data_IF_415295589320
#
_entry.id   IF_415295589320
#
_cell.length_a   1.000
_cell.length_b   1.000
_cell.length_c   1.000
_cell.angle_alpha   90.00
_cell.angle_beta   90.00
_cell.angle_gamma   90.00
#
_symmetry.space_group_name_H-M   'P 1'
#
loop_
_entity.id
_entity.type
_entity.pdbx_description
1 polymer ?
#
# COMPACT_ATOMS: atom_id res chain seq x y z
N UNK A 1 14.91 -9.51 -67.05
CA UNK A 1 14.31 -10.07 -66.62
C UNK A 1 14.46 -10.04 -65.22
N UNK A 2 14.49 -9.11 -64.38
CA UNK A 2 15.10 -8.79 -63.02
C UNK A 2 13.65 -8.60 -61.88
N UNK A 3 13.27 -9.38 -61.20
CA UNK A 3 12.14 -9.30 -60.48
C UNK A 3 12.94 -8.81 -59.19
N UNK A 4 12.94 -7.30 -58.81
CA UNK A 4 12.89 -7.14 -57.17
C UNK A 4 11.90 -7.39 -56.20
N UNK A 5 12.09 -8.39 -55.34
CA UNK A 5 11.46 -8.44 -54.16
C UNK A 5 11.25 -7.32 -53.32
N UNK A 6 10.12 -6.69 -53.00
CA UNK A 6 9.51 -5.61 -52.45
C UNK A 6 9.44 -6.71 -50.89
N UNK A 7 10.12 -6.54 -50.00
CA UNK A 7 10.11 -7.29 -48.19
C UNK A 7 9.67 -5.95 -47.92
N UNK A 8 7.81 -5.74 -47.92
CA UNK A 8 6.66 -5.40 -47.07
C UNK A 8 7.68 -5.37 -45.60
N UNK A 9 7.85 -4.76 -44.98
CA UNK A 9 8.37 -4.96 -43.75
C UNK A 9 6.91 -4.43 -42.76
N UNK A 10 6.34 -5.51 -42.52
CA UNK A 10 5.03 -5.20 -41.57
C UNK A 10 5.38 -4.35 -39.77
N UNK A 11 5.56 -3.36 -39.94
CA UNK A 11 5.17 -2.39 -38.65
C UNK A 11 4.47 -3.36 -38.03
N UNK A 12 4.30 -3.81 -37.44
CA UNK A 12 3.50 -4.04 -36.27
C UNK A 12 3.12 -2.47 -35.54
N UNK A 13 2.26 -1.49 -35.88
CA UNK A 13 1.46 -0.50 -35.18
C UNK A 13 1.27 -1.71 -33.97
N UNK A 14 1.83 -1.79 -32.80
CA UNK A 14 1.38 -1.71 -31.41
C UNK A 14 0.54 -0.77 -31.09
N UNK A 15 -0.89 -1.13 -31.28
CA UNK A 15 -1.86 -0.35 -31.07
C UNK A 15 -1.67 0.00 -29.06
N UNK A 16 -0.72 1.03 -29.21
CA UNK A 16 -0.75 1.67 -28.09
C UNK A 16 -1.46 2.71 -27.21
N UNK A 17 -2.50 1.75 -26.81
CA UNK A 17 -3.64 2.20 -26.29
C UNK A 17 -3.78 2.01 -24.59
N UNK A 18 -4.25 3.31 -24.38
CA UNK A 18 -4.03 3.48 -22.39
C UNK A 18 -5.16 2.11 -22.02
N UNK A 19 -4.56 2.10 -20.88
CA UNK A 19 -4.65 0.99 -19.66
C UNK A 19 -4.81 1.37 -18.01
N UNK A 20 -5.46 0.83 -17.55
CA UNK A 20 -5.60 1.46 -16.19
C UNK A 20 -4.78 1.00 -15.20
N UNK A 21 -4.43 1.46 -14.23
CA UNK A 21 -3.39 1.02 -13.13
C UNK A 21 -3.88 1.01 -11.89
N UNK A 22 -3.51 -0.35 -11.13
CA UNK A 22 -4.02 -0.90 -9.71
C UNK A 22 -2.22 -0.74 -9.17
N UNK A 23 -1.66 0.15 -8.27
CA UNK A 23 -0.67 -0.13 -7.16
C UNK A 23 -0.90 -0.36 -6.19
N UNK A 24 -0.58 -1.29 -5.47
CA UNK A 24 -0.88 -1.80 -4.52
C UNK A 24 0.51 -1.91 -3.51
N UNK A 25 0.42 -0.70 -2.22
CA UNK A 25 1.57 -0.59 -1.30
C UNK A 25 1.42 -1.20 -0.14
N UNK A 26 1.73 -2.78 0.10
CA UNK A 26 1.78 -3.05 1.23
C UNK A 26 2.96 -2.31 2.11
N UNK A 27 2.57 -1.38 2.98
CA UNK A 27 4.20 -0.67 3.75
C UNK A 27 4.89 -1.44 4.41
N UNK A 28 6.18 -1.24 4.36
CA UNK A 28 6.64 -2.03 5.42
C UNK A 28 7.17 -3.66 5.15
N UNK A 29 6.72 -4.16 3.12
CA UNK A 29 6.42 -5.68 3.19
C UNK A 29 7.36 -6.07 2.45
N UNK A 30 8.23 -6.72 3.46
CA UNK A 30 9.41 -7.41 2.67
C UNK A 30 9.14 -9.16 2.03
N UNK A 31 10.08 -9.73 2.01
CA UNK A 31 10.28 -10.95 1.38
C UNK A 31 9.94 -12.15 2.39
N UNK A 32 10.71 -11.68 3.50
CA UNK A 32 10.59 -12.89 4.70
C UNK A 32 9.17 -12.60 5.32
N UNK A 33 8.45 -11.06 5.17
CA UNK A 33 7.11 -10.57 6.02
C UNK A 33 6.15 -11.91 4.92
N UNK A 34 6.05 -12.14 3.41
CA UNK A 34 5.36 -12.78 2.72
C UNK A 34 5.64 -13.91 2.85
N UNK A 35 6.90 -14.58 3.10
CA UNK A 35 7.03 -15.74 3.70
C UNK A 35 6.14 -16.22 4.84
N UNK A 36 6.51 -15.27 6.10
CA UNK A 36 5.44 -15.73 7.09
C UNK A 36 4.45 -15.67 6.93
N UNK A 37 3.34 -14.53 5.59
CA UNK A 37 1.95 -14.59 6.01
C UNK A 37 1.71 -16.65 4.86
N UNK A 38 2.91 -16.44 4.06
CA UNK A 38 2.52 -17.86 3.20
C UNK A 38 2.28 -18.97 3.85
N UNK A 39 3.21 -19.37 5.18
CA UNK A 39 2.72 -20.47 6.09
C UNK A 39 1.76 -20.53 6.77
N UNK A 40 1.65 -19.19 7.18
CA UNK A 40 0.63 -19.28 8.09
C UNK A 40 -0.95 -19.33 7.56
N UNK A 41 -0.93 -18.65 6.68
CA UNK A 41 -2.48 -18.49 5.33
C UNK A 41 -2.65 -19.85 4.51
N UNK A 42 -1.81 -19.81 3.62
CA UNK A 42 -1.75 -20.80 2.31
C UNK A 42 -0.93 -21.95 2.66
N UNK A 43 0.12 -22.37 3.55
CA UNK A 43 1.12 -23.27 3.67
C UNK A 43 2.11 -23.15 2.83
N UNK A 44 3.59 -23.92 3.09
CA UNK A 44 4.71 -24.00 2.38
C UNK A 44 4.30 -24.53 1.00
N UNK A 45 3.62 -25.26 0.51
CA UNK A 45 3.67 -25.80 -0.94
C UNK A 45 2.39 -25.05 -1.44
N UNK A 46 1.47 -23.90 -1.39
CA UNK A 46 0.86 -22.88 -1.58
C UNK A 46 1.04 -21.62 -1.67
N UNK A 47 0.26 -20.96 -2.88
CA UNK A 47 0.59 -19.44 -3.17
C UNK A 47 -0.34 -18.73 -2.32
N UNK A 48 0.06 -17.67 -1.77
CA UNK A 48 -1.00 -16.39 -2.01
C UNK A 48 -1.37 -15.61 -3.10
N UNK A 49 -2.64 -14.52 -2.73
CA UNK A 49 -1.99 -14.37 -4.12
C UNK A 49 -1.00 -13.38 -4.60
N UNK A 50 -0.69 -12.64 -3.54
CA UNK A 50 0.94 -12.19 -3.90
C UNK A 50 1.93 -12.86 -4.66
N UNK A 51 1.14 -14.18 -4.74
CA UNK A 51 2.81 -15.00 -5.20
C UNK A 51 2.34 -15.16 -6.83
N UNK A 52 0.65 -15.30 -7.03
CA UNK A 52 0.35 -15.38 -8.32
C UNK A 52 0.67 -14.14 -9.23
N UNK A 53 1.31 -13.10 -8.72
CA UNK A 53 1.50 -12.31 -9.61
C UNK A 53 2.97 -12.62 -10.39
N UNK A 54 2.94 -12.96 -11.88
CA UNK A 54 4.02 -13.61 -12.36
C UNK A 54 5.10 -12.76 -12.47
N UNK A 55 5.11 -11.60 -12.88
CA UNK A 55 6.08 -10.68 -13.03
C UNK A 55 7.00 -10.55 -11.80
N UNK A 56 8.46 -10.30 -11.65
CA UNK A 56 9.27 -10.49 -10.33
C UNK A 56 10.57 -9.90 -11.07
N UNK A 57 10.41 -8.70 -10.04
CA UNK A 57 12.30 -7.95 -9.56
C UNK A 57 12.29 -7.62 -8.69
N UNK A 58 13.73 -7.47 -8.13
CA UNK A 58 14.56 -6.93 -6.80
C UNK A 58 14.46 -5.48 -6.86
N UNK A 59 13.78 -5.12 -5.93
CA UNK A 59 13.96 -3.47 -6.14
C UNK A 59 14.71 -3.21 -5.25
N UNK A 60 15.09 -1.89 -5.45
CA UNK A 60 16.54 -1.61 -4.78
C UNK A 60 15.93 0.43 -4.33
N UNK A 61 15.49 0.23 -3.39
CA UNK A 61 14.90 1.32 -2.51
C UNK A 61 15.31 2.52 -1.90
N UNK A 62 16.86 2.79 -2.03
CA UNK A 62 17.90 4.06 -1.87
C UNK A 62 17.69 4.73 -2.02
N UNK A 63 17.57 6.12 -1.15
CA UNK A 63 17.36 8.11 -0.82
C UNK A 63 18.20 8.44 -1.85
N UNK A 64 17.92 9.91 -1.78
CA UNK A 64 18.65 11.03 -2.43
C UNK A 64 19.78 10.86 -1.50
N UNK A 65 19.54 10.61 -0.11
CA UNK A 65 20.36 10.60 1.30
C UNK A 65 20.83 9.74 2.13
N UNK A 66 19.81 8.48 2.37
CA UNK A 66 19.53 7.62 2.90
C UNK A 66 19.70 6.39 2.02
N UNK A 67 19.99 5.07 2.63
CA UNK A 67 20.56 4.07 1.87
C UNK A 67 19.03 2.88 2.71
N UNK A 68 18.42 3.72 3.61
CA UNK A 68 16.99 2.60 3.74
C UNK A 68 16.19 3.95 3.43
N UNK A 69 14.53 3.47 2.72
CA UNK A 69 13.27 4.58 2.67
C UNK A 69 13.18 4.90 4.11
N UNK A 70 12.08 5.82 3.73
CA UNK A 70 10.89 6.24 4.99
C UNK A 70 9.65 5.75 3.80
N UNK A 71 8.50 5.72 4.88
CA UNK A 71 7.17 6.01 4.20
C UNK A 71 7.02 7.09 3.00
N UNK A 72 7.60 8.04 3.93
CA UNK A 72 7.17 9.73 3.09
C UNK A 72 8.07 9.66 1.63
N UNK A 73 9.15 9.27 2.37
CA UNK A 73 10.37 9.48 0.88
C UNK A 73 10.35 8.43 -0.19
N UNK A 74 9.84 7.25 0.13
CA UNK A 74 9.81 6.10 -0.85
C UNK A 74 8.23 6.24 -1.62
N UNK A 75 7.13 6.38 -1.30
CA UNK A 75 5.93 7.23 -1.37
C UNK A 75 5.79 7.97 -2.63
N UNK A 76 7.06 9.60 -2.23
CA UNK A 76 6.96 10.81 -3.18
C UNK A 76 8.05 9.87 -4.48
N UNK A 77 9.01 9.19 -3.93
CA UNK A 77 9.65 8.60 -4.93
C UNK A 77 8.98 7.60 -5.97
N UNK A 78 7.89 7.15 -5.63
CA UNK A 78 6.81 5.95 -6.50
C UNK A 78 5.67 7.18 -7.48
N UNK A 79 5.20 8.27 -6.75
CA UNK A 79 4.26 9.20 -7.25
C UNK A 79 4.98 10.18 -8.01
N UNK A 80 6.09 10.19 -7.95
CA UNK A 80 7.15 11.48 -9.04
C UNK A 80 7.93 10.72 -9.90
N UNK A 81 8.65 9.39 -9.34
CA UNK A 81 9.63 8.68 -10.29
C UNK A 81 11.18 9.75 -10.07
N UNK A 82 11.48 10.16 -9.32
CA UNK A 82 13.03 10.64 -8.91
C UNK A 82 13.14 10.29 -7.85
N UNK A 83 14.53 10.04 -7.20
CA UNK A 83 14.88 10.05 -5.61
C UNK A 83 14.41 11.40 -5.21
N UNK A 84 14.11 11.54 -3.88
CA UNK A 84 14.55 12.77 -3.07
C UNK A 84 14.79 12.25 -1.60
N UNK A 85 14.81 13.13 -0.55
CA UNK A 85 15.24 13.59 0.55
C UNK A 85 14.35 12.05 1.52
N UNK A 86 15.17 11.79 2.45
CA UNK A 86 14.56 11.40 2.85
C UNK A 86 13.06 11.43 4.36
N UNK A 87 13.08 12.85 4.13
CA UNK A 87 11.68 13.64 5.08
C UNK A 87 10.72 14.22 3.88
N UNK A 88 10.96 13.75 2.81
CA UNK A 88 10.25 14.32 1.60
C UNK A 88 8.76 14.04 1.94
N UNK A 89 8.07 14.78 1.56
CA UNK A 89 6.39 14.42 1.66
C UNK A 89 5.94 15.04 0.65
N UNK A 90 5.52 14.37 -0.63
CA UNK A 90 5.65 15.31 -1.70
C UNK A 90 6.29 16.43 -2.08
N UNK A 91 7.82 16.59 -1.33
CA UNK A 91 7.94 17.85 -1.92
C UNK A 91 9.55 18.15 -2.36
N UNK A 92 10.26 18.59 -2.97
CA UNK A 92 11.82 18.73 -3.30
C UNK A 92 12.38 19.27 -2.39
N UNK A 93 12.06 19.66 -0.87
CA UNK A 93 12.68 19.90 -0.07
C UNK A 93 12.29 21.84 0.18
N UNK A 94 11.68 21.92 -0.50
CA UNK A 94 10.89 23.73 -0.47
C UNK A 94 10.12 23.51 -0.09
N UNK A 95 8.97 24.18 0.79
CA UNK A 95 7.84 24.74 1.17
C UNK A 95 7.33 25.80 0.40
N UNK A 96 6.24 25.95 -0.22
CA UNK A 96 5.68 24.59 -1.19
C UNK A 96 6.30 24.51 -2.56
N UNK A 97 6.51 23.22 -2.49
CA UNK A 97 7.73 23.00 -3.51
C UNK A 97 7.65 21.05 -4.10
N UNK A 98 6.74 20.96 -5.19
CA UNK A 98 6.40 19.75 -5.32
C UNK A 98 8.23 19.08 -6.19
N UNK A 99 8.56 17.93 -6.11
CA UNK A 99 9.59 17.58 -7.08
C UNK A 99 9.06 17.49 -8.96
N UNK A 100 10.46 17.86 -9.70
CA UNK A 100 9.62 17.87 -10.67
C UNK A 100 9.98 16.35 -11.00
N UNK A 101 8.78 15.58 -11.22
CA UNK A 101 8.65 14.32 -11.81
C UNK A 101 9.46 13.85 -13.40
N UNK A 102 10.04 12.60 -13.16
CA UNK A 102 10.23 12.07 -14.39
C UNK A 102 9.40 12.31 -15.82
N UNK A 103 8.57 12.77 -15.82
CA UNK A 103 7.83 13.46 -16.70
C UNK A 103 8.34 14.83 -17.10
N UNK A 104 9.21 15.80 -16.37
CA UNK A 104 9.33 16.61 -16.56
C UNK A 104 8.26 17.89 -15.66
N UNK A 105 7.19 17.44 -15.30
CA UNK A 105 6.17 18.26 -14.87
C UNK A 105 6.33 18.14 -13.09
N UNK A 106 5.94 19.19 -12.74
CA UNK A 106 5.76 19.67 -11.26
C UNK A 106 4.65 19.04 -11.00
N UNK A 107 4.41 18.05 -10.84
CA UNK A 107 3.08 17.07 -10.81
C UNK A 107 3.49 15.82 -10.64
N UNK A 108 3.05 15.27 -9.50
CA UNK A 108 2.51 13.52 -9.34
C UNK A 108 2.27 12.95 -10.25
N UNK A 109 2.31 11.63 -10.72
CA UNK A 109 1.67 11.09 -11.57
C UNK A 109 -0.06 10.86 -11.26
N UNK A 110 -0.05 10.93 -9.83
CA UNK A 110 -1.98 10.93 -9.65
C UNK A 110 -2.13 12.80 -9.98
N UNK A 111 -1.55 13.45 -10.19
CA UNK A 111 -2.27 14.69 -10.45
C UNK A 111 -1.58 15.42 -11.72
N UNK A 112 -1.05 14.13 -12.70
CA UNK A 112 -1.11 14.04 -14.02
C UNK A 112 -2.10 13.21 -14.52
N UNK A 113 -2.80 12.08 -13.86
CA UNK A 113 -4.12 11.50 -14.05
C UNK A 113 -5.31 12.80 -13.87
N UNK A 114 -5.38 13.25 -12.80
CA UNK A 114 -6.21 14.08 -12.98
C UNK A 114 -6.30 15.19 -13.62
N UNK A 115 -5.20 15.74 -14.37
CA UNK A 115 -5.34 16.69 -15.23
C UNK A 115 -5.38 16.14 -16.67
N UNK A 116 -5.16 14.83 -16.91
CA UNK A 116 -5.70 14.24 -18.03
C UNK A 116 -7.37 13.82 -18.06
N UNK A 117 -8.25 13.77 -16.84
CA UNK A 117 -9.55 13.20 -16.74
C UNK A 117 -9.15 12.11 -16.64
N UNK A 118 -8.53 11.51 -16.16
CA UNK A 118 -8.69 10.12 -16.15
C UNK A 118 -9.36 9.71 -14.37
N UNK A 119 -10.02 8.75 -14.24
CA UNK A 119 -10.44 8.10 -12.77
C UNK A 119 -9.26 8.33 -12.29
N UNK A 120 -9.68 8.56 -10.34
CA UNK A 120 -8.40 8.41 -9.59
C UNK A 120 -8.92 7.78 -8.24
N UNK A 121 -8.13 6.83 -7.57
CA UNK A 121 -8.76 6.70 -6.25
C UNK A 121 -7.33 6.75 -5.37
N UNK A 122 -7.77 6.70 -4.07
CA UNK A 122 -6.35 6.45 -2.94
C UNK A 122 -7.26 5.88 -1.66
N UNK A 123 -6.46 4.30 -1.55
CA UNK A 123 -7.17 4.00 -0.80
C UNK A 123 -6.28 3.50 0.50
N UNK A 124 -6.37 3.65 1.54
CA UNK A 124 -5.64 3.33 2.62
C UNK A 124 -6.22 2.62 4.27
N UNK A 125 -5.38 1.69 4.15
CA UNK A 125 -6.09 1.00 5.69
C UNK A 125 -5.73 1.84 7.15
N UNK A 126 -4.59 2.70 7.12
CA UNK A 126 -4.32 3.55 8.23
C UNK A 126 -5.03 5.18 8.13
N UNK A 127 -4.73 5.76 8.07
CA UNK A 127 -4.86 7.47 8.52
C UNK A 127 -4.81 8.18 7.39
N UNK A 128 -5.76 8.96 6.90
CA UNK A 128 -5.52 9.76 5.62
C UNK A 128 -4.55 10.53 5.53
N UNK A 129 -3.63 10.57 6.34
CA UNK A 129 -2.26 11.63 6.43
C UNK A 129 -1.35 10.63 6.44
N UNK A 130 -1.30 9.35 6.05
CA UNK A 130 -0.21 8.19 5.75
C UNK A 130 0.46 8.51 4.57
N UNK A 131 1.66 8.02 3.87
CA UNK A 131 2.17 8.82 2.83
C UNK A 131 2.01 7.92 2.01
N UNK A 132 1.82 6.53 1.90
CA UNK A 132 1.79 5.86 0.64
C UNK A 132 0.91 6.47 -0.75
N UNK A 133 -0.23 6.89 -0.01
CA UNK A 133 -1.32 6.94 -0.70
C UNK A 133 -1.23 8.97 -1.08
N UNK A 134 -1.20 9.46 0.93
CA UNK A 134 -1.52 11.04 0.55
C UNK A 134 -0.43 11.47 -0.36
N UNK A 135 1.39 10.96 -0.35
CA UNK A 135 2.33 12.18 -1.08
C UNK A 135 1.97 12.15 -2.61
N UNK A 136 1.13 10.98 -3.26
CA UNK A 136 0.02 11.01 -4.38
C UNK A 136 -0.43 12.71 -5.07
N UNK A 137 -0.97 13.15 -4.21
CA UNK A 137 -1.84 14.65 -4.38
C UNK A 137 -1.30 15.82 -3.45
N UNK A 138 -0.20 15.08 -2.33
CA UNK A 138 -0.01 16.52 -0.80
C UNK A 138 1.58 16.72 -1.62
N UNK A 139 1.66 18.05 -0.63
CA UNK A 139 3.13 18.74 -0.95
C UNK A 139 3.47 19.29 0.28
N UNK A 140 4.43 19.12 1.71
CA UNK A 140 4.38 19.46 2.64
C UNK A 140 5.98 19.98 2.93
N UNK A 141 6.05 20.70 3.97
CA UNK A 141 7.32 21.05 4.55
C UNK A 141 7.78 20.06 5.81
N UNK A 142 6.87 19.69 6.09
CA UNK A 142 6.87 18.46 7.32
C UNK A 142 5.58 17.37 7.64
N UNK A 143 5.99 16.23 7.39
CA UNK A 143 5.02 15.17 7.48
C UNK A 143 4.32 15.19 8.16
N UNK A 144 4.08 15.70 9.56
CA UNK A 144 3.03 15.93 10.41
C UNK A 144 2.37 17.24 10.65
N UNK A 145 2.40 17.74 9.33
CA UNK A 145 1.40 18.76 9.04
C UNK A 145 -0.14 18.34 8.82
N UNK A 146 -0.34 17.59 9.46
CA UNK A 146 -1.78 16.84 9.19
C UNK A 146 -2.97 17.45 9.04
N UNK A 147 -3.24 18.27 9.48
CA UNK A 147 -4.48 19.61 9.11
C UNK A 147 -4.16 19.70 7.33
N UNK A 148 -3.44 19.66 7.22
CA UNK A 148 -2.87 20.88 5.72
C UNK A 148 -2.85 19.62 4.66
N UNK A 149 -2.42 18.25 5.35
CA UNK A 149 -2.35 16.92 4.22
C UNK A 149 -4.12 16.52 4.12
N UNK A 150 -4.13 16.77 4.96
CA UNK A 150 -5.80 16.53 4.65
C UNK A 150 -6.95 16.80 3.71
N UNK A 151 -6.29 18.22 4.16
CA UNK A 151 -6.76 19.69 3.40
C UNK A 151 -6.59 19.85 2.07
N UNK A 152 -5.53 19.24 1.34
CA UNK A 152 -4.83 18.95 -0.03
C UNK A 152 -5.38 17.83 -0.52
N UNK A 153 -5.45 16.72 0.64
CA UNK A 153 -5.87 15.33 -0.19
C UNK A 153 -7.82 15.48 -0.11
N UNK A 154 -8.43 16.19 0.27
CA UNK A 154 -10.03 16.47 -0.17
C UNK A 154 -10.08 17.48 -1.08
N UNK A 155 -8.91 18.48 -0.95
CA UNK A 155 -9.19 19.29 -2.15
C UNK A 155 -8.16 18.98 -3.33
N UNK A 156 -7.78 17.87 -3.86
CA UNK A 156 -7.12 17.25 -4.49
C UNK A 156 -7.79 17.35 -6.13
N UNK A 157 -9.28 16.96 -6.05
CA UNK A 157 -9.88 16.39 -7.01
C UNK A 157 -9.69 14.58 -7.70
N UNK A 158 -9.32 14.19 -6.43
CA UNK A 158 -9.65 12.73 -6.58
C UNK A 158 -11.28 11.97 -6.60
N UNK A 159 -11.89 10.92 -6.93
CA UNK A 159 -12.40 10.62 -7.00
C UNK A 159 -13.32 10.28 -6.14
N UNK A 160 -12.13 9.06 -6.03
CA UNK A 160 -12.06 8.00 -4.16
C UNK A 160 -11.20 8.11 -3.23
N UNK A 161 -11.65 8.36 -1.97
CA UNK A 161 -10.87 8.40 -0.62
C UNK A 161 -11.88 8.10 -0.26
N UNK A 162 -10.67 6.31 0.49
CA UNK A 162 -10.88 5.40 1.32
C UNK A 162 -10.06 5.31 2.59
N UNK A 163 -10.05 5.97 3.44
CA UNK A 163 -8.98 5.49 4.72
C UNK A 163 -9.76 6.00 6.32
N UNK A 164 -8.82 5.71 7.48
CA UNK A 164 -9.54 6.17 8.74
C UNK A 164 -8.76 7.89 8.85
N UNK A 165 -8.82 8.30 9.91
CA UNK A 165 -8.37 9.64 10.28
C UNK A 165 -9.37 10.74 10.56
N UNK A 166 -10.31 10.54 10.87
CA UNK A 166 -11.55 11.72 11.07
C UNK A 166 -11.23 12.36 12.14
N UNK A 167 -10.31 12.33 12.98
CA UNK A 167 -10.04 13.24 13.93
C UNK A 167 -8.81 14.83 12.50
N UNK A 168 -8.93 14.43 11.91
CA UNK A 168 -7.43 15.12 11.02
C UNK A 168 -8.88 16.33 9.93
N UNK A 169 -9.76 15.76 10.14
CA UNK A 169 -11.14 16.34 8.96
C UNK A 169 -12.10 17.04 9.86
N UNK A 170 -12.11 17.34 10.63
CA UNK A 170 -12.74 17.92 12.18
C UNK A 170 -12.37 18.83 12.53
N UNK A 171 -13.02 20.73 12.46
CA UNK A 171 -12.37 21.50 13.59
C UNK A 171 -12.28 21.21 15.01
N UNK A 172 -11.48 21.52 15.83
CA UNK A 172 -11.04 21.68 16.95
C UNK A 172 -12.64 21.75 17.81
N UNK A 173 -12.87 20.54 18.92
CA UNK A 173 -14.08 20.57 19.54
C UNK A 173 -14.86 20.07 19.11
N UNK A 174 -15.25 19.39 17.73
CA UNK A 174 -16.27 18.83 17.31
C UNK A 174 -16.35 17.32 17.18
N UNK A 175 -17.22 16.80 17.74
CA UNK A 175 -17.06 15.29 17.66
C UNK A 175 -17.88 14.77 16.14
N UNK A 176 -17.09 13.29 15.94
CA UNK A 176 -17.11 13.38 14.55
C UNK A 176 -17.72 11.90 14.97
N UNK A 177 -18.12 10.95 14.14
CA UNK A 177 -18.48 8.93 14.06
C UNK A 177 -17.71 8.54 14.78
N UNK A 178 -16.50 8.43 14.56
CA UNK A 178 -15.53 7.94 15.32
C UNK A 178 -14.43 8.59 15.89
N UNK A 179 -14.20 9.85 15.81
CA UNK A 179 -13.44 10.68 16.91
C UNK A 179 -14.36 11.23 17.85
N UNK A 180 -13.49 11.35 19.05
CA UNK A 180 -13.98 12.21 20.05
C UNK A 180 -14.16 13.76 19.77
N UNK A 181 -13.33 14.08 19.51
CA UNK A 181 -12.95 15.43 18.92
C UNK A 181 -12.30 15.58 17.79
N UNK A 182 -12.40 16.32 16.92
CA UNK A 182 -11.12 16.68 15.65
C UNK A 182 -10.08 17.90 16.31
N UNK A 183 -9.16 17.58 15.47
CA UNK A 183 -7.73 18.45 16.04
C UNK A 183 -7.55 19.35 14.69
N UNK A 184 -8.06 19.92 14.00
CA UNK A 184 -7.83 21.03 13.19
C UNK A 184 -8.06 22.50 13.88
N UNK A 185 -6.88 23.03 13.88
CA UNK A 185 -7.19 24.47 14.37
C UNK A 185 -7.28 25.75 13.56
N UNK A 186 -7.36 25.34 12.28
CA UNK A 186 -8.12 26.30 11.27
C UNK A 186 -9.26 26.31 11.47
N UNK A 187 -10.01 25.58 11.74
CA UNK A 187 -11.66 26.07 11.60
C UNK A 187 -12.52 25.34 10.86
N UNK A 188 -11.39 24.85 9.63
CA UNK A 188 -12.24 24.06 8.73
C UNK A 188 -13.22 22.89 9.14
N UNK A 189 -14.02 22.39 8.75
CA UNK A 189 -14.93 21.41 8.08
C UNK A 189 -14.72 20.93 6.97
N UNK A 190 -13.91 19.50 6.51
CA UNK A 190 -13.31 19.23 5.18
C UNK A 190 -14.70 17.62 4.93
N UNK A 191 -15.20 17.52 6.15
CA UNK A 191 -16.22 16.73 5.82
C UNK A 191 -17.39 17.22 5.01
N UNK A 192 -17.74 18.62 5.64
CA UNK A 192 -18.77 19.47 4.65
C UNK A 192 -18.28 19.76 3.45
N UNK A 193 -16.57 20.29 3.51
CA UNK A 193 -15.95 20.55 2.40
C UNK A 193 -16.44 19.82 1.07
N UNK A 194 -15.56 18.00 1.38
CA UNK A 194 -16.32 17.11 0.75
C UNK A 194 -17.36 16.51 0.20
N UNK A 195 -18.55 16.65 1.03
CA UNK A 195 -19.57 17.13 0.68
C UNK A 195 -19.90 17.99 -1.01
N UNK A 196 -19.56 19.03 -0.42
CA UNK A 196 -19.85 20.34 -1.23
C UNK A 196 -19.36 20.47 -2.26
N UNK A 197 -18.03 19.55 -2.67
CA UNK A 197 -17.37 18.95 -3.66
C UNK A 197 -17.88 17.82 -4.49
N UNK A 198 -19.15 17.02 -4.51
CA UNK A 198 -19.95 16.25 -4.59
C UNK A 198 -19.62 14.43 -4.16
N UNK A 199 -18.96 15.10 -3.36
CA UNK A 199 -18.68 13.23 -2.83
C UNK A 199 -19.89 12.79 -1.81
N UNK A 200 -20.38 11.34 -2.05
CA UNK A 200 -20.95 10.68 -1.03
C UNK A 200 -20.21 10.15 0.25
N UNK A 201 -20.48 10.45 1.24
CA UNK A 201 -19.32 10.45 2.71
C UNK A 201 -20.51 9.15 3.41
N UNK A 202 -19.53 8.21 3.33
CA UNK A 202 -19.40 7.01 4.53
C UNK A 202 -18.89 6.34 5.28
N UNK A 203 -19.13 6.08 6.56
CA UNK A 203 -18.52 6.25 7.47
C UNK A 203 -17.90 4.26 8.10
N UNK A 204 -18.72 3.38 7.46
CA UNK A 204 -18.29 1.96 8.17
C UNK A 204 -18.66 1.01 6.90
N UNK A 205 -18.34 0.02 7.36
CA UNK A 205 -18.47 -1.00 6.47
C UNK A 205 -20.13 -1.36 5.70
N UNK A 206 -21.00 -0.93 6.58
CA UNK A 206 -22.43 -0.96 5.86
C UNK A 206 -22.46 -0.06 4.83
N UNK A 207 -22.02 1.06 4.97
CA UNK A 207 -22.34 2.60 4.25
C UNK A 207 -21.70 2.40 2.74
N UNK A 208 -20.66 1.51 3.40
CA UNK A 208 -19.62 1.21 1.82
C UNK A 208 -19.64 0.43 1.25
N UNK A 209 -20.52 -1.05 1.38
CA UNK A 209 -21.02 -2.04 0.83
C UNK A 209 -22.39 -1.25 -0.07
N UNK A 210 -23.05 -0.35 1.01
CA UNK A 210 -24.27 0.23 0.19
C UNK A 210 -24.61 1.41 -0.26
N UNK A 211 -23.03 1.87 -0.93
CA UNK A 211 -22.77 2.96 -1.58
C UNK A 211 -23.74 2.85 -3.15
N UNK A 212 -24.23 4.07 -3.18
CA UNK A 212 -25.22 3.82 -4.95
C UNK A 212 -24.06 3.54 -5.89
N UNK A 213 -25.04 3.10 -6.99
CA UNK A 213 -24.69 2.37 -8.00
C UNK A 213 -23.45 3.95 -8.72
N UNK A 214 -24.58 4.83 -8.90
CA UNK A 214 -24.18 5.59 -9.18
C UNK A 214 -23.45 6.99 -8.99
N UNK A 215 -22.63 6.51 -7.78
CA UNK A 215 -21.53 7.34 -7.16
C UNK A 215 -20.33 7.42 -7.66
N UNK A 216 -20.25 8.57 -7.90
CA UNK A 216 -19.04 9.28 -8.83
C UNK A 216 -17.38 9.76 -8.29
N UNK A 217 -18.20 10.21 -7.08
CA UNK A 217 -17.28 10.43 -5.92
C UNK A 217 -17.79 10.14 -4.44
N UNK A 218 -16.56 9.27 -4.32
CA UNK A 218 -16.59 8.66 -2.74
C UNK A 218 -15.33 8.94 -1.58
N UNK A 219 -16.17 9.61 -0.64
CA UNK A 219 -15.64 9.61 0.81
C UNK A 219 -15.63 8.83 1.49
N UNK A 220 -14.75 7.91 2.01
CA UNK A 220 -14.91 7.09 3.15
C UNK A 220 -13.76 6.84 4.34
N UNK A 221 -14.34 7.25 5.46
CA UNK A 221 -13.70 7.98 6.71
C UNK A 221 -14.07 6.66 7.79
N UNK A 222 -13.40 5.88 8.13
CA UNK A 222 -13.75 4.69 8.91
C UNK A 222 -13.16 4.18 10.46
N UNK A 223 -12.57 5.38 10.55
CA UNK A 223 -12.14 5.56 11.94
C UNK A 223 -11.69 6.78 12.43
N UNK A 224 -11.61 7.01 13.92
CA UNK A 224 -10.72 8.37 14.34
C UNK A 224 -9.03 8.35 13.46
N UNK A 225 -8.12 7.36 13.70
CA UNK A 225 -6.84 7.40 12.96
C UNK A 225 -7.30 6.25 12.23
N UNK A 226 -5.64 4.97 12.84
CA UNK A 226 -6.08 3.52 11.02
C UNK A 226 -7.22 3.38 11.79
N UNK A 227 -7.67 2.37 10.92
CA UNK A 227 -8.21 1.11 10.93
C UNK A 227 -8.32 0.00 11.65
N UNK A 228 -7.23 0.00 12.34
CA UNK A 228 -6.51 -1.14 13.48
C UNK A 228 -5.74 -0.28 14.77
N UNK A 229 -4.91 -1.32 15.65
CA UNK A 229 -4.13 -0.77 16.83
C UNK A 229 -2.93 -1.06 16.84
N UNK A 230 -2.01 -0.03 16.10
CA UNK A 230 -0.52 -0.46 15.78
C UNK A 230 0.28 -1.33 17.24
N UNK A 231 -0.12 -0.97 18.39
CA UNK A 231 0.27 -1.27 19.04
C UNK A 231 1.38 -2.60 19.84
N UNK A 232 2.35 -2.57 20.54
CA UNK A 232 2.84 -4.54 20.93
C UNK A 232 1.66 -5.20 21.19
N UNK A 233 2.13 -6.06 20.93
CA UNK A 233 0.91 -7.20 21.47
C UNK A 233 0.57 -7.20 23.30
N UNK A 234 1.61 -6.86 24.04
CA UNK A 234 1.55 -6.85 25.34
C UNK A 234 0.34 -5.83 25.67
N UNK A 235 0.23 -4.24 24.92
CA UNK A 235 -0.21 -3.31 24.93
C UNK A 235 -1.93 -3.56 24.74
N UNK A 236 -1.74 -4.03 23.91
CA UNK A 236 -3.21 -4.99 23.27
C UNK A 236 -3.86 -5.90 24.48
N UNK A 237 -2.80 -6.55 24.77
CA UNK A 237 -3.77 -7.29 25.68
C UNK A 237 -3.78 -6.89 27.29
N UNK A 238 -2.89 -5.71 27.09
CA UNK A 238 -3.16 -5.18 28.74
C UNK A 238 -4.44 -3.99 28.42
N UNK A 239 -4.60 -3.44 27.48
CA UNK A 239 -5.63 -2.86 27.24
C UNK A 239 -6.97 -3.01 26.46
N UNK A 240 -6.83 -4.52 26.35
CA UNK A 240 -8.43 -5.07 25.59
C UNK A 240 -8.14 -4.52 24.07
N UNK A 241 -7.37 -3.95 23.78
CA UNK A 241 -7.61 -3.41 22.05
C UNK A 241 -7.60 -4.48 20.86
N UNK A 242 -8.71 -4.47 20.44
CA UNK A 242 -8.95 -5.27 19.13
C UNK A 242 -7.60 -4.75 18.35
N UNK A 243 -7.03 -5.83 17.16
CA UNK A 243 -6.62 -5.67 16.15
C UNK A 243 -6.63 -4.66 15.22
N UNK A 244 -8.18 -4.83 14.69
CA UNK A 244 -8.80 -3.72 13.54
C UNK A 244 -10.09 -3.49 14.21
N UNK A 245 -10.41 -2.18 14.34
CA UNK A 245 -11.25 -0.77 14.88
C UNK A 245 -12.71 -2.05 13.51
N UNK A 246 -13.58 -2.29 15.07
CA UNK A 246 -14.90 -2.95 14.85
C UNK A 246 -15.87 -2.56 13.46
N UNK A 247 -15.79 -2.48 12.38
CA UNK A 247 -17.29 -1.80 11.77
C UNK A 247 -16.54 -0.91 10.62
N UNK A 248 -15.11 -1.31 10.65
CA UNK A 248 -14.00 -0.82 9.82
C UNK A 248 -14.30 -1.77 8.08
N UNK A 249 -14.26 -1.46 6.95
CA UNK A 249 -14.06 -2.48 6.18
C UNK A 249 -12.58 -3.10 6.31
N UNK A 250 -12.46 -3.79 5.42
CA UNK A 250 -11.23 -4.79 4.99
C UNK A 250 -10.68 -3.79 3.76
N UNK A 251 -9.10 -3.95 3.58
CA UNK A 251 -8.76 -3.61 2.62
C UNK A 251 -9.02 -3.90 1.15
N UNK A 252 -9.48 -5.10 0.69
CA UNK A 252 -9.80 -5.85 0.09
C UNK A 252 -11.35 -5.33 -0.40
N UNK A 253 -12.33 -5.13 0.45
CA UNK A 253 -13.42 -4.32 0.68
C UNK A 253 -13.40 -2.84 -0.24
N UNK A 254 -12.58 -1.68 0.34
CA UNK A 254 -12.04 -0.78 -0.18
C UNK A 254 -11.92 -0.82 -1.34
N UNK A 255 -10.72 -1.66 -1.45
CA UNK A 255 -10.66 -1.96 -2.97
C UNK A 255 -11.43 -2.17 -3.70
N UNK A 256 -12.36 -3.03 -3.64
CA UNK A 256 -13.65 -3.43 -4.47
C UNK A 256 -14.58 -2.45 -4.78
N UNK A 257 -14.67 -1.29 -3.43
CA UNK A 257 -15.42 -0.32 -3.92
C UNK A 257 -15.07 0.68 -4.67
N UNK A 258 -13.47 1.19 -4.31
CA UNK A 258 -13.01 2.02 -5.06
C UNK A 258 -12.97 1.22 -6.71
N UNK A 259 -12.94 0.16 -7.14
CA UNK A 259 -12.57 -0.42 -8.71
C UNK A 259 -14.65 0.03 -9.05
N UNK A 260 -15.52 -0.44 -8.34
CA UNK A 260 -16.91 -0.03 -8.62
C UNK A 260 -16.89 1.34 -8.86
N UNK A 261 -16.08 2.60 -7.62
CA UNK A 261 -16.88 3.65 -8.43
C UNK A 261 -15.78 4.45 -9.51
N UNK A 262 -14.77 3.26 -9.57
CA UNK A 262 -14.09 3.71 -10.84
C UNK A 262 -14.90 3.48 -12.06
N UNK A 263 -15.18 2.39 -12.37
CA UNK A 263 -15.88 2.06 -13.31
C UNK A 263 -15.02 1.00 -14.53
N UNK A 264 -15.14 1.31 -15.65
CA UNK A 264 -14.79 1.24 -16.82
C UNK A 264 -13.89 1.92 -17.52
N UNK A 265 -13.71 3.27 -17.09
CA UNK A 265 -12.85 4.30 -17.32
C UNK A 265 -11.57 4.08 -17.24
N UNK A 266 -10.59 4.68 -17.96
CA UNK A 266 -9.34 4.73 -17.49
C UNK A 266 -8.87 5.40 -16.28
N UNK A 267 -8.27 4.72 -15.54
CA UNK A 267 -8.44 5.14 -14.28
C UNK A 267 -6.82 4.45 -13.26
N UNK A 268 -5.84 5.45 -12.47
CA UNK A 268 -4.94 5.38 -11.74
C UNK A 268 -5.54 4.86 -9.99
N UNK A 269 -5.30 4.14 -9.42
CA UNK A 269 -5.96 3.59 -8.06
C UNK A 269 -4.07 3.42 -7.40
N UNK A 270 -3.73 3.39 -6.78
CA UNK A 270 -3.03 3.50 -5.48
C UNK A 270 -4.11 2.99 -4.07
N UNK A 271 -3.26 1.94 -3.17
CA UNK A 271 -3.62 0.87 -2.33
C UNK A 271 -2.84 0.73 -1.57
N UNK A 272 -3.19 1.40 -0.18
CA UNK A 272 -2.11 1.00 0.75
C UNK A 272 -2.13 0.13 1.53
N UNK A 273 -1.67 -0.82 2.10
CA UNK A 273 -1.70 -1.23 3.44
C UNK A 273 -0.71 -0.77 4.15
N UNK A 274 -0.98 -0.03 5.26
CA UNK A 274 -0.48 0.53 6.37
C UNK A 274 0.33 -0.10 7.31
N UNK A 275 -0.87 -0.94 8.22
CA UNK A 275 -0.52 -1.87 9.18
C UNK A 275 0.48 -3.14 8.66
N UNK A 276 0.83 -3.23 7.94
CA UNK A 276 1.68 -4.09 7.53
C UNK A 276 3.46 -3.37 8.07
N UNK A 277 3.88 -2.17 8.22
CA UNK A 277 4.96 -1.20 8.74
C UNK A 277 4.40 -1.34 9.84
N UNK A 278 3.54 -0.61 10.98
CA UNK A 278 2.99 0.26 11.91
C UNK A 278 2.88 -0.98 12.94
N UNK A 279 2.69 -2.40 12.74
CA UNK A 279 2.79 -3.45 13.94
C UNK A 279 4.09 -4.29 13.71
N UNK A 280 4.78 -4.45 12.54
CA UNK A 280 6.10 -5.16 12.65
C UNK A 280 6.99 -3.58 13.33
N UNK A 281 6.85 -2.24 13.23
CA UNK A 281 7.44 -1.45 14.16
C UNK A 281 7.51 -1.50 15.41
N UNK A 282 6.60 -2.24 15.76
CA UNK A 282 6.09 -2.54 17.03
C UNK A 282 6.32 -4.40 17.48
N UNK A 283 6.88 -5.16 16.87
CA UNK A 283 7.33 -6.20 17.15
C UNK A 283 5.78 -7.14 17.59
N UNK A 284 4.66 -6.39 16.56
CA UNK A 284 3.73 -7.21 16.52
C UNK A 284 3.17 -8.12 15.45
N UNK A 285 3.68 -9.85 15.72
CA UNK A 285 3.81 -10.67 14.90
C UNK A 285 2.24 -10.87 14.73
N UNK A 286 1.21 -11.08 15.22
CA UNK A 286 -0.26 -11.15 14.91
C UNK A 286 -0.58 -10.06 14.22
N UNK A 287 -0.40 -8.79 14.67
CA UNK A 287 -1.27 -7.76 13.78
C UNK A 287 -0.47 -7.72 12.40
N UNK A 288 1.04 -8.10 12.29
CA UNK A 288 1.54 -7.66 11.21
C UNK A 288 1.33 -8.86 10.21
N UNK A 289 1.32 -9.90 10.57
CA UNK A 289 0.43 -10.59 9.60
C UNK A 289 -0.96 -10.74 9.72
N UNK A 290 -1.72 -10.66 10.08
CA UNK A 290 -2.94 -10.13 9.76
C UNK A 290 -3.04 -8.98 8.14
N UNK A 291 -2.20 -8.03 8.90
CA UNK A 291 -2.19 -7.02 7.91
C UNK A 291 -1.68 -7.52 6.30
N UNK A 292 -0.37 -8.18 6.72
CA UNK A 292 -0.47 -8.84 5.31
C UNK A 292 -1.42 -9.50 4.64
N UNK A 293 -2.35 -10.18 5.75
CA UNK A 293 -3.51 -11.38 4.49
C UNK A 293 -4.40 -10.07 4.58
N UNK A 294 -4.74 -9.14 4.59
CA UNK A 294 -5.45 -8.00 4.29
C UNK A 294 -4.69 -7.22 2.86
N UNK A 295 -3.68 -7.04 2.86
CA UNK A 295 -3.12 -7.00 1.68
C UNK A 295 -3.64 -8.42 0.63
N UNK A 296 -2.79 -9.65 0.97
CA UNK A 296 -3.31 -10.16 0.44
C UNK A 296 -4.53 -10.41 -0.26
N UNK A 297 -5.31 -10.47 0.60
CA UNK A 297 -6.94 -10.16 0.06
C UNK A 297 -7.20 -9.27 -1.32
N UNK A 298 -6.73 -8.23 -0.82
CA UNK A 298 -6.52 -6.85 -1.56
C UNK A 298 -6.05 -7.27 -3.26
N UNK A 299 -5.00 -8.13 -3.53
CA UNK A 299 -4.19 -8.56 -4.70
C UNK A 299 -5.50 -9.56 -5.04
N UNK A 300 -5.88 -10.36 -4.15
CA UNK A 300 -7.46 -11.43 -4.99
C UNK A 300 -7.65 -10.46 -5.42
N UNK A 301 -8.75 -9.36 -4.78
CA UNK A 301 -9.81 -8.94 -5.73
C UNK A 301 -8.97 -7.86 -6.96
N UNK A 302 -7.51 -7.37 -7.00
CA UNK A 302 -6.77 -6.87 -8.00
C UNK A 302 -6.87 -7.66 -8.82
N UNK A 303 -6.61 -9.13 -8.46
CA UNK A 303 -6.55 -10.19 -9.95
C UNK A 303 -7.56 -10.70 -10.57
N UNK A 304 -8.69 -10.90 -9.80
CA UNK A 304 -10.03 -10.72 -10.24
C UNK A 304 -10.54 -9.68 -11.40
N UNK A 305 -10.09 -8.76 -10.77
CA UNK A 305 -10.33 -6.95 -11.93
C UNK A 305 -9.74 -7.33 -12.89
N UNK A 306 -8.09 -7.71 -12.97
CA UNK A 306 -7.17 -7.75 -14.35
C UNK A 306 -7.94 -8.97 -15.27
N UNK A 307 -8.06 -9.91 -14.38
CA UNK A 307 -8.69 -11.20 -15.47
C UNK A 307 -10.03 -10.95 -16.24
N UNK A 308 -10.62 -9.94 -16.68
CA UNK A 308 -11.65 -9.10 -16.63
C UNK A 308 -11.00 -8.06 -17.54
N UNK A 309 -10.59 -7.40 -17.34
CA UNK A 309 -10.16 -6.07 -18.11
C UNK A 309 -8.18 -6.23 -18.08
N UNK A 310 -8.10 -6.59 -18.94
CA UNK A 310 -7.09 -7.09 -19.97
C UNK A 310 -5.86 -5.89 -19.83
N UNK A 311 -6.42 -4.65 -20.27
CA UNK A 311 -5.77 -3.57 -20.29
C UNK A 311 -5.40 -2.53 -19.27
N UNK A 312 -5.32 -3.46 -17.82
CA UNK A 312 -4.87 -2.86 -16.53
C UNK A 312 -3.75 -3.64 -16.22
N UNK A 313 -3.11 -2.89 -15.81
CA UNK A 313 -1.76 -3.06 -14.91
C UNK A 313 -2.01 -3.46 -13.84
N UNK A 314 -1.44 -4.16 -12.87
CA UNK A 314 -1.32 -4.49 -11.46
C UNK A 314 0.35 -4.51 -11.02
N UNK A 315 0.71 -3.57 -10.09
CA UNK A 315 1.97 -4.06 -9.91
C UNK A 315 2.11 -3.36 -8.02
N UNK A 316 3.14 -4.09 -7.48
CA UNK A 316 3.19 -3.69 -6.21
C UNK A 316 4.53 -4.10 -5.68
N UNK A 317 4.97 -2.73 -4.96
CA UNK A 317 6.28 -3.15 -3.84
C UNK A 317 5.98 -1.83 -2.62
N UNK A 318 6.77 -2.63 -1.84
CA UNK A 318 6.77 -1.89 -0.40
C UNK A 318 7.89 -0.62 -0.62
N UNK A 319 8.00 0.54 0.04
CA UNK A 319 9.14 1.09 -0.13
C UNK A 319 10.42 0.91 0.93
N UNK A 320 9.89 0.02 2.01
CA UNK A 320 11.03 -0.33 2.81
C UNK A 320 10.76 -1.20 3.37
N UNK A 321 11.63 -2.44 4.05
CA UNK A 321 10.90 -3.59 5.01
C UNK A 321 11.20 -3.41 6.52
N UNK A 322 9.81 -3.50 7.28
CA UNK A 322 9.74 -2.99 8.67
C UNK A 322 10.33 -4.19 9.94
N UNK A 323 10.72 -3.91 10.56
CA UNK A 323 11.31 -4.17 12.11
C UNK A 323 12.00 -5.33 11.84
N UNK A 324 12.61 -5.80 10.48
CA UNK A 324 13.89 -6.89 9.23
C UNK A 324 12.83 -7.99 10.42
N UNK A 325 11.65 -8.34 10.10
CA UNK A 325 10.79 -9.40 10.21
C UNK A 325 11.49 -10.57 9.67
N UNK A 326 12.10 -12.03 10.35
CA UNK A 326 12.41 -13.39 9.61
C UNK A 326 11.44 -14.26 10.28
N UNK A 327 11.93 -15.28 9.98
CA UNK A 327 10.84 -16.44 10.40
C UNK A 327 11.86 -18.04 10.94
N UNK A 328 11.48 -18.40 11.88
CA UNK A 328 12.49 -19.10 12.47
C UNK A 328 11.77 -20.64 13.10
N UNK A 329 11.92 -21.62 11.57
CA UNK A 329 11.32 -22.63 11.45
C UNK A 329 11.81 -24.21 12.07
N UNK A 330 11.03 -24.98 12.84
CA UNK A 330 12.04 -26.33 13.02
C UNK A 330 11.12 -27.53 12.55
N UNK A 331 11.61 -28.38 12.54
CA UNK A 331 11.16 -29.30 12.31
C UNK A 331 9.78 -30.11 13.48
N UNK A 332 9.00 -30.39 12.85
CA UNK A 332 7.55 -31.10 13.98
C UNK A 332 8.54 -31.80 15.24
N UNK A 333 9.44 -32.65 14.90
CA UNK A 333 9.93 -33.65 16.03
C UNK A 333 11.07 -32.97 16.91
N UNK A 334 11.79 -31.78 16.61
CA UNK A 334 12.45 -31.20 17.01
C UNK A 334 12.00 -29.53 17.45
N UNK A 335 11.27 -29.45 18.20
CA UNK A 335 10.18 -28.08 18.75
C UNK A 335 11.97 -27.70 19.51
N UNK A 336 12.62 -26.79 18.84
CA UNK A 336 12.97 -25.61 18.97
C UNK A 336 12.37 -24.99 20.38
N UNK A 337 13.26 -25.58 21.39
CA UNK A 337 13.01 -25.32 22.66
C UNK A 337 13.46 -24.19 22.55
N UNK A 338 12.40 -23.15 22.24
CA UNK A 338 12.68 -21.75 22.75
C UNK A 338 13.12 -21.40 24.33
N UNK A 339 13.42 -22.21 24.73
CA UNK A 339 13.81 -22.29 26.66
C UNK A 339 14.92 -21.29 26.30
N UNK A 340 14.23 -20.15 26.40
CA UNK A 340 15.36 -19.30 27.18
C UNK A 340 14.50 -17.60 27.10
N UNK A 341 13.99 -17.20 28.41
CA UNK A 341 14.32 -16.10 28.58
C UNK A 341 13.34 -14.44 27.88
N UNK A 342 12.34 -13.93 28.63
CA UNK A 342 12.33 -12.87 28.29
C UNK A 342 11.75 -12.87 27.21
N UNK A 343 11.59 -13.53 26.04
CA UNK A 343 11.11 -13.52 24.72
C UNK A 343 12.21 -12.95 23.59
N UNK A 344 13.05 -13.54 24.02
CA UNK A 344 14.76 -13.09 22.86
C UNK A 344 15.35 -14.42 23.08
N UNK A 345 16.09 -15.01 21.38
CA UNK A 345 16.93 -15.77 20.89
C UNK A 345 18.72 -15.41 21.83
N UNK A 346 18.88 -16.91 21.79
CA UNK A 346 20.18 -16.67 22.62
C UNK A 346 21.01 -15.33 22.24
N UNK A 347 21.55 -14.81 20.70
CA UNK A 347 22.29 -13.60 20.55
C UNK A 347 21.25 -12.37 21.22
N UNK A 348 19.93 -12.46 21.82
CA UNK A 348 19.48 -11.49 21.96
C UNK A 348 18.22 -11.09 21.24
N UNK A 349 17.86 -11.59 19.45
CA UNK A 349 17.06 -10.87 18.92
C UNK A 349 15.74 -11.39 19.97
N UNK A 350 14.76 -10.15 19.82
CA UNK A 350 13.46 -10.62 19.84
C UNK A 350 12.56 -11.24 19.07
N UNK A 351 11.70 -12.46 19.95
CA UNK A 351 11.00 -13.28 19.10
C UNK A 351 9.33 -13.23 19.60
N UNK A 352 8.41 -13.26 18.47
CA UNK A 352 7.08 -12.84 19.18
C UNK A 352 6.62 -14.59 18.53
N UNK A 353 5.41 -14.67 19.67
CA UNK A 353 4.90 -16.39 19.56
C UNK A 353 3.75 -16.14 19.29
N UNK A 354 2.72 -16.77 18.84
CA UNK A 354 0.96 -17.26 18.76
C UNK A 354 0.62 -16.32 19.88
N UNK A 355 -1.18 -15.67 19.67
CA UNK A 355 -0.94 -15.04 20.64
C UNK A 355 -1.41 -15.44 22.01
N UNK A 356 -1.77 -17.30 22.53
CA UNK A 356 -1.95 -18.12 22.91
C UNK A 356 -0.59 -18.48 23.83
N UNK A 357 0.34 -18.12 23.48
CA UNK A 357 1.90 -17.91 23.79
C UNK A 357 2.27 -18.98 23.41
N UNK A 358 1.72 -19.75 22.32
CA UNK A 358 2.61 -21.03 21.87
C UNK A 358 3.25 -20.69 20.56
N UNK A 359 3.54 -21.45 19.83
CA UNK A 359 4.67 -21.17 18.57
C UNK A 359 3.03 -21.12 17.43
N UNK A 360 3.70 -20.64 16.45
CA UNK A 360 2.68 -20.32 15.33
C UNK A 360 3.17 -21.90 14.40
N UNK A 361 1.70 -22.03 13.86
CA UNK A 361 1.82 -23.24 13.26
C UNK A 361 1.58 -23.18 11.44
N UNK A 362 2.05 -23.89 10.50
CA UNK A 362 1.72 -23.46 9.37
C UNK A 362 0.21 -24.44 8.98
N UNK A 363 -0.12 -23.48 7.65
CA UNK A 363 -1.25 -24.76 7.12
C UNK A 363 -0.33 -25.77 6.85
N UNK A 364 -1.00 -27.20 6.66
CA UNK A 364 -0.30 -27.80 6.28
C UNK A 364 0.45 -28.03 4.89
N UNK A 365 1.49 -28.86 4.87
CA UNK A 365 2.32 -28.93 3.46
C UNK A 365 1.44 -29.84 2.37
N UNK A 366 2.42 -30.71 1.68
CA UNK A 366 1.69 -31.55 0.83
C UNK A 366 1.91 -32.69 1.24
N UNK A 367 2.43 -33.47 2.22
CA UNK A 367 2.59 -34.58 3.21
C UNK A 367 0.92 -34.57 4.45
N UNK A 368 0.61 -33.38 4.76
CA UNK A 368 -0.35 -32.89 5.45
C UNK A 368 -0.09 -32.50 6.57
N UNK A 369 1.73 -32.15 6.74
CA UNK A 369 1.86 -31.77 8.08
C UNK A 369 2.14 -30.01 8.52
N UNK A 370 1.78 -29.73 9.57
CA UNK A 370 2.30 -28.70 10.12
C UNK A 370 3.52 -28.27 11.21
N UNK A 371 4.15 -27.42 10.15
CA UNK A 371 5.50 -26.75 10.54
C UNK A 371 5.01 -25.87 12.18
N UNK A 372 6.09 -26.18 13.05
CA UNK A 372 6.25 -24.91 13.78
C UNK A 372 7.11 -23.83 13.85
N UNK A 373 7.02 -22.62 13.84
CA UNK A 373 7.46 -21.53 13.64
C UNK A 373 7.65 -20.15 14.69
N UNK A 374 8.30 -19.18 14.64
CA UNK A 374 8.17 -18.12 15.43
C UNK A 374 8.43 -16.93 14.52
N UNK A 375 7.91 -15.53 14.89
CA UNK A 375 8.46 -14.64 14.07
C UNK A 375 10.05 -13.82 15.16
N UNK A 376 10.74 -13.87 14.31
CA UNK A 376 12.08 -12.98 14.71
C UNK A 376 12.30 -12.04 14.25
N UNK A 377 12.83 -11.12 14.75
CA UNK A 377 12.94 -9.06 14.42
C UNK A 377 14.61 -8.86 15.14
N UNK A 378 14.41 -7.94 13.82
CA UNK A 378 16.23 -7.23 13.81
C UNK A 378 16.39 -6.17 14.80
N UNK A 379 14.97 -4.97 14.38
CA UNK A 379 14.66 -4.05 14.70
C UNK A 379 13.32 -3.52 14.81
N UNK A 380 12.92 -2.00 15.27
CA UNK A 380 11.33 -1.45 15.44
C UNK A 380 11.57 -0.38 14.34
N UNK A 381 12.21 -0.35 13.22
CA UNK A 381 12.60 0.83 12.18
C UNK A 381 12.55 0.20 11.06
N UNK A 382 12.20 0.84 10.09
CA UNK A 382 12.44 0.31 8.69
C UNK A 382 14.16 0.20 8.04
N UNK A 383 14.04 -1.21 7.40
CA UNK A 383 15.36 -1.70 6.69
C UNK A 383 15.57 -1.54 4.93
N UNK A 384 16.30 -1.45 4.58
CA UNK A 384 16.40 -1.29 3.09
C UNK A 384 15.83 -2.62 2.63
N UNK A 385 15.84 -4.16 3.61
CA UNK A 385 15.11 -5.43 3.26
C UNK A 385 15.60 -6.00 1.88
N UNK A 386 14.97 -6.77 1.77
CA UNK A 386 14.28 -8.09 0.75
C UNK A 386 13.21 -7.61 0.23
N UNK A 387 13.26 -6.77 -0.52
CA UNK A 387 11.99 -6.08 -1.33
C UNK A 387 11.70 -7.04 -2.92
N UNK A 388 10.22 -7.15 -2.87
CA UNK A 388 10.62 -7.49 -4.27
C UNK A 388 9.35 -6.62 -5.26
N UNK A 389 9.30 -6.03 -6.10
CA UNK A 389 8.37 -5.42 -7.53
C UNK A 389 7.90 -6.91 -7.97
N UNK A 390 6.40 -7.09 -7.98
CA UNK A 390 5.52 -8.07 -8.70
C UNK A 390 4.57 -7.09 -9.13
N UNK A 391 4.06 -7.86 -10.46
CA UNK A 391 3.10 -7.18 -11.30
C UNK A 391 2.57 -9.19 -12.12
N UNK A 392 1.41 -7.94 -12.58
CA UNK A 392 0.44 -8.86 -13.73
C UNK A 392 -0.07 -7.73 -14.29
N UNK A 393 -0.61 -8.30 -15.79
CA UNK A 393 -1.65 -7.34 -16.80
C UNK A 393 -0.70 -6.72 -17.72
N UNK A 394 -1.50 -6.05 -18.03
CA UNK A 394 -0.14 -4.64 -19.03
C UNK A 394 0.71 -4.52 -18.48
N UNK A 395 1.87 -4.51 -19.51
CA UNK A 395 3.01 -3.95 -19.16
C UNK A 395 4.08 -4.77 -17.88
N UNK A 396 3.29 -6.00 -17.53
CA UNK A 396 4.01 -6.37 -16.37
C UNK A 396 5.36 -7.19 -16.77
N UNK A 397 5.68 -7.68 -18.51
CA UNK A 397 6.44 -7.88 -18.41
C UNK A 397 8.40 -7.37 -18.21
N UNK A 398 7.79 -6.15 -18.24
CA UNK A 398 8.63 -5.05 -17.60
C UNK A 398 9.57 -5.32 -16.15
N UNK A 399 8.85 -5.67 -15.67
CA UNK A 399 9.03 -6.38 -14.05
C UNK A 399 10.06 -7.28 -14.02
N UNK A 400 11.56 -7.36 -14.72
CA UNK A 400 12.32 -8.40 -14.07
C UNK A 400 13.73 -7.74 -13.71
N UNK A 401 14.31 -8.73 -13.31
CA UNK A 401 16.09 -8.37 -13.00
C UNK A 401 16.12 -7.60 -11.64
N UNK A 402 16.59 -6.67 -11.58
CA UNK A 402 16.45 -5.67 -10.97
C UNK A 402 15.71 -4.24 -11.63
N UNK A 403 15.87 -3.58 -10.31
CA UNK A 403 14.10 -2.43 -10.57
C UNK A 403 14.64 -1.24 -9.28
N UNK A 404 15.16 -0.07 -10.11
CA UNK A 404 14.99 0.65 -9.25
C UNK A 404 13.80 1.28 -8.63
N UNK A 405 13.53 1.71 -7.66
CA UNK A 405 12.36 2.18 -7.09
C UNK A 405 11.54 3.53 -7.74
N UNK A 406 12.49 4.47 -8.90
CA UNK A 406 12.07 5.42 -9.68
C UNK A 406 10.86 4.83 -10.98
N UNK A 407 11.19 3.70 -10.76
CA UNK A 407 10.81 2.82 -11.85
C UNK A 407 9.28 2.57 -11.87
N UNK A 408 8.89 2.12 -10.24
CA UNK A 408 7.31 2.54 -10.49
C UNK A 408 6.54 2.89 -11.28
N UNK A 409 6.80 4.69 -10.86
CA UNK A 409 6.87 5.54 -11.71
C UNK A 409 6.85 5.53 -12.73
N UNK A 410 7.63 5.20 -13.93
CA UNK A 410 7.92 5.07 -15.12
C UNK A 410 6.70 3.83 -15.40
N UNK A 411 6.89 2.59 -15.15
CA UNK A 411 6.11 1.69 -15.51
C UNK A 411 4.44 2.01 -15.45
N UNK A 412 4.03 2.73 -14.14
CA UNK A 412 2.62 3.23 -13.95
C UNK A 412 2.50 4.12 -15.26
N UNK A 413 3.13 4.99 -15.66
CA UNK A 413 3.04 6.06 -16.37
C UNK A 413 2.93 5.33 -18.07
N UNK A 414 4.03 4.98 -18.20
CA UNK A 414 3.35 4.42 -19.68
C UNK A 414 2.45 3.30 -19.72
N UNK A 415 2.20 2.99 -18.99
CA UNK A 415 0.48 2.28 -18.87
C UNK A 415 -0.70 3.16 -19.35
N UNK A 416 -0.81 4.33 -18.33
CA UNK A 416 -1.96 5.10 -18.64
C UNK A 416 -1.27 6.48 -19.50
N UNK A 417 -0.44 6.38 -20.03
CA UNK A 417 0.07 7.60 -21.21
C UNK A 417 1.05 7.17 -22.36
N UNK A 418 0.73 6.35 -22.76
CA UNK A 418 1.54 5.43 -23.59
C UNK A 418 2.01 6.20 -25.07
N UNK A 419 3.10 5.95 -25.59
CA UNK A 419 3.52 6.63 -26.64
C UNK A 419 3.95 8.45 -26.31
N UNK A 420 3.47 9.20 -25.07
CA UNK A 420 4.42 9.84 -24.70
C UNK A 420 6.00 9.53 -24.37
N UNK A 421 7.10 10.39 -24.59
CA UNK A 421 8.52 10.47 -24.07
C UNK A 421 8.60 9.50 -22.77
N UNK A 422 9.27 8.70 -22.48
CA UNK A 422 9.35 8.22 -21.02
C UNK A 422 11.22 8.99 -20.44
N UNK A 423 11.22 8.91 -19.17
CA UNK A 423 12.34 9.84 -18.84
C UNK A 423 13.69 9.06 -19.55
#
# INVERSE_FOLDING_TARGET
MFRIFFVAVLLALTNLHAGSVIFIHPDGAGISQWQAARFLWAGPDADLNWDRLPAIAVYRGHMADALSATSNGGATTHAYGVKVGSNAFGTDGKNPGRPVAASGQRASIMQEAIAAGLRTGLVNSGSAVEPGTACFVTSVGNRKDYAEIVNQLVGSGVDVILSGGEEWFLPKGKKGRHAPEGLREDGLDLIEQARSLGYHVVFDRKELLETPEKTRKLLGIFAAQDTFNDVSEAQMKAEKLPIYVEGAPTLAEMTQAALRVLGDETFLLVVEEEGCDNFSNFNNAQGALDALKRADDAFGVALDYIDRNKETLLVTAADSSAGAMDVLGSPASSLIKYQTLDGRDSNGAPYSLAPDGSQFLSQPDRLGERHPFVIVWGTVHDTSGGILVRAAGKNSEKVQGSFDNTRIYSLMRETLFPGKPQP
#
